data_IF_587876054999
#
_entry.id   IF_587876054999
#
_cell.length_a   1.000
_cell.length_b   1.000
_cell.length_c   1.000
_cell.angle_alpha   90.00
_cell.angle_beta   90.00
_cell.angle_gamma   90.00
#
_symmetry.space_group_name_H-M   'P 1'
#
loop_
_entity.id
_entity.type
_entity.pdbx_description
1 polymer ?
#
# COMPACT_ATOMS: atom_id res chain seq x y z
N UNK A 1 40.90 51.19 21.32
CA UNK A 1 38.74 50.76 21.83
C UNK A 1 38.45 49.61 20.78
N UNK A 2 37.58 48.59 21.02
CA UNK A 2 37.26 47.93 20.57
C UNK A 2 37.51 47.04 19.14
N UNK A 3 37.85 45.86 19.25
CA UNK A 3 37.25 44.60 19.47
C UNK A 3 36.75 44.08 18.03
N UNK A 4 37.49 42.99 17.86
CA UNK A 4 37.00 41.83 16.87
C UNK A 4 35.50 40.77 17.11
N UNK A 5 34.84 41.56 16.29
CA UNK A 5 33.43 40.72 15.96
C UNK A 5 33.65 39.68 15.42
N UNK A 6 34.44 38.21 15.91
CA UNK A 6 34.10 37.33 15.19
C UNK A 6 32.83 36.93 15.40
N UNK A 7 32.27 36.68 14.01
CA UNK A 7 30.83 35.99 13.76
C UNK A 7 31.12 34.19 13.68
N UNK A 8 30.88 33.89 14.65
CA UNK A 8 30.44 32.42 14.93
C UNK A 8 29.26 32.08 14.14
N UNK A 9 29.65 32.13 13.07
CA UNK A 9 27.94 31.00 11.88
C UNK A 9 27.68 29.66 12.94
N UNK A 10 26.94 29.53 14.07
CA UNK A 10 26.38 28.52 14.28
C UNK A 10 25.52 27.44 13.00
N UNK A 11 26.20 26.80 12.85
CA UNK A 11 25.63 26.07 11.79
C UNK A 11 24.91 24.69 12.80
N UNK A 12 23.48 25.30 13.01
CA UNK A 12 23.12 24.15 13.45
C UNK A 12 21.89 22.97 12.17
N UNK A 13 22.64 21.89 12.17
CA UNK A 13 23.09 21.03 11.53
C UNK A 13 21.27 20.25 11.80
N UNK A 14 20.48 20.31 11.37
CA UNK A 14 19.09 19.64 12.00
C UNK A 14 19.50 18.12 11.14
N UNK A 15 19.40 17.17 12.62
CA UNK A 15 19.97 16.34 12.30
C UNK A 15 18.17 15.62 11.77
N UNK A 16 18.02 15.38 10.68
CA UNK A 16 16.53 14.68 10.49
C UNK A 16 16.92 13.46 11.54
N UNK A 17 16.16 13.14 12.44
CA UNK A 17 16.42 12.03 13.58
C UNK A 17 15.87 10.92 12.88
N UNK A 18 16.88 9.95 12.51
CA UNK A 18 16.80 8.19 11.91
C UNK A 18 16.30 7.67 13.19
N UNK A 19 14.80 6.95 12.59
CA UNK A 19 14.19 6.00 13.39
C UNK A 19 15.26 4.98 13.56
N UNK A 20 15.83 4.71 14.84
CA UNK A 20 16.68 3.75 14.78
C UNK A 20 16.36 2.54 15.51
N UNK A 21 16.67 1.47 15.50
CA UNK A 21 15.95 0.05 16.21
C UNK A 21 15.66 0.23 17.51
N UNK A 22 17.25 0.74 18.31
CA UNK A 22 17.09 1.14 19.57
C UNK A 22 15.62 1.93 20.33
N UNK A 23 15.71 2.89 19.39
CA UNK A 23 14.16 3.92 19.83
C UNK A 23 13.15 3.21 20.02
N UNK A 24 12.71 1.95 19.42
CA UNK A 24 11.51 1.67 19.23
C UNK A 24 11.04 0.59 20.84
N UNK A 25 10.24 0.58 21.12
CA UNK A 25 9.63 -0.14 22.24
C UNK A 25 9.89 -1.82 22.03
N UNK A 26 9.41 -2.04 23.06
CA UNK A 26 10.05 -3.80 23.41
C UNK A 26 8.67 -4.31 22.16
N UNK A 27 7.63 -4.14 22.45
CA UNK A 27 6.48 -4.68 21.57
C UNK A 27 6.74 -4.31 20.03
N UNK A 28 7.13 -3.28 19.59
CA UNK A 28 7.31 -2.76 18.32
C UNK A 28 8.30 -3.65 17.74
N UNK A 29 9.46 -3.36 18.37
CA UNK A 29 10.83 -4.48 18.20
C UNK A 29 9.86 -6.02 18.08
N UNK A 30 9.33 -6.55 18.57
CA UNK A 30 9.09 -8.03 18.84
C UNK A 30 8.04 -8.01 17.93
N UNK A 31 7.35 -7.18 17.43
CA UNK A 31 6.41 -6.84 15.87
C UNK A 31 6.98 -7.12 14.49
N UNK A 32 8.67 -6.15 14.72
CA UNK A 32 9.63 -5.88 13.67
C UNK A 32 10.63 -7.03 13.64
N UNK A 33 10.87 -8.13 14.24
CA UNK A 33 11.38 -8.74 14.28
C UNK A 33 12.73 -9.09 13.31
N UNK A 34 12.13 -9.83 12.69
CA UNK A 34 12.47 -9.86 11.29
C UNK A 34 12.97 -8.87 10.21
N UNK A 35 12.32 -7.68 10.86
CA UNK A 35 13.28 -6.70 9.65
C UNK A 35 14.74 -6.12 10.76
N UNK A 36 14.92 -6.52 11.85
CA UNK A 36 16.20 -6.16 12.85
C UNK A 36 17.67 -5.78 12.39
N UNK A 37 18.00 -7.24 11.65
CA UNK A 37 19.11 -7.54 11.01
C UNK A 37 19.41 -6.55 9.49
N UNK A 38 18.01 -5.59 9.11
CA UNK A 38 18.09 -5.07 7.31
C UNK A 38 17.46 -3.38 8.00
N UNK A 39 17.56 -3.38 9.32
CA UNK A 39 16.82 -2.66 10.12
C UNK A 39 17.90 -0.99 9.49
N UNK A 40 19.17 -1.14 9.50
CA UNK A 40 20.08 0.10 9.44
C UNK A 40 20.39 -0.03 7.72
N UNK A 41 20.22 -0.54 6.85
CA UNK A 41 20.02 -0.84 5.60
C UNK A 41 18.70 -0.17 4.87
N UNK A 42 17.56 -0.11 5.31
CA UNK A 42 16.29 0.41 5.36
C UNK A 42 16.31 2.00 4.94
N UNK A 43 16.28 1.98 4.12
CA UNK A 43 15.67 4.00 3.85
C UNK A 43 14.84 4.39 5.01
N UNK A 44 14.61 6.37 5.50
CA UNK A 44 14.47 6.31 6.70
C UNK A 44 12.71 6.26 6.64
N UNK A 45 12.03 6.33 4.96
CA UNK A 45 11.01 6.55 4.92
C UNK A 45 10.18 5.04 5.34
N UNK A 46 11.01 3.88 5.02
CA UNK A 46 10.42 2.44 4.80
C UNK A 46 10.43 2.26 6.29
N UNK A 47 11.79 2.35 7.06
CA UNK A 47 11.31 2.31 8.21
C UNK A 47 10.29 2.85 9.08
N UNK A 48 10.24 4.05 8.78
CA UNK A 48 8.75 5.18 10.04
C UNK A 48 7.53 4.11 8.99
N UNK A 49 7.31 3.70 7.76
CA UNK A 49 6.29 2.81 7.43
C UNK A 49 6.00 1.20 8.36
N UNK A 50 6.97 0.69 8.75
CA UNK A 50 7.67 0.10 9.68
C UNK A 50 6.97 -0.38 10.86
N UNK A 51 7.41 0.94 11.59
CA UNK A 51 6.95 1.67 13.08
C UNK A 51 5.13 1.50 13.03
N UNK A 52 4.97 2.75 12.14
CA UNK A 52 3.38 3.00 11.98
C UNK A 52 2.56 1.49 11.36
N UNK A 53 3.50 0.54 10.90
CA UNK A 53 2.35 -0.74 10.86
C UNK A 53 2.40 -1.56 12.07
N UNK A 54 3.78 -1.44 12.85
CA UNK A 54 3.09 -2.05 14.21
C UNK A 54 2.54 -1.46 15.21
N UNK A 55 2.58 -0.01 15.15
CA UNK A 55 1.43 0.62 15.98
C UNK A 55 -0.10 0.01 15.58
N UNK A 56 -0.18 -0.01 14.46
CA UNK A 56 -1.51 -0.27 14.41
C UNK A 56 -1.81 -1.84 14.20
N UNK A 57 -0.85 -2.53 14.63
CA UNK A 57 -0.69 -4.31 14.61
C UNK A 57 -1.23 -4.65 16.38
N UNK A 58 -0.17 -3.46 17.23
CA UNK A 58 -0.58 -3.23 18.51
C UNK A 58 -1.89 -2.84 18.99
N UNK A 59 -2.78 -2.10 18.01
CA UNK A 59 -3.81 -1.76 18.50
C UNK A 59 -4.87 -2.39 17.64
N UNK A 60 -4.85 -3.24 17.31
CA UNK A 60 -5.68 -4.59 16.59
C UNK A 60 -5.90 -5.37 18.03
N UNK A 61 -7.13 -6.18 18.08
CA UNK A 61 -7.56 -7.42 18.90
C UNK A 61 -7.28 -8.51 18.03
N UNK A 62 -7.44 -9.53 18.73
CA UNK A 62 -6.97 -10.93 18.03
C UNK A 62 -7.55 -11.31 16.78
N UNK A 63 -9.10 -11.15 16.51
CA UNK A 63 -9.97 -11.04 15.15
C UNK A 63 -9.19 -10.19 14.16
N UNK A 64 -9.21 -9.30 14.33
CA UNK A 64 -8.18 -7.94 13.46
C UNK A 64 -7.03 -8.80 13.31
N UNK A 65 -6.13 -9.01 13.93
CA UNK A 65 -4.86 -9.26 13.86
C UNK A 65 -5.11 -10.93 12.88
N UNK A 66 -6.00 -11.47 13.49
CA UNK A 66 -6.18 -13.10 12.45
C UNK A 66 -6.92 -12.63 10.83
N UNK A 67 -7.59 -11.73 10.89
CA UNK A 67 -7.85 -11.48 9.50
C UNK A 67 -7.15 -10.79 8.61
N UNK A 68 -5.74 -9.73 8.92
CA UNK A 68 -4.90 -9.25 8.25
C UNK A 68 -3.88 -10.25 8.08
N UNK A 69 -3.62 -11.22 8.87
CA UNK A 69 -2.69 -12.92 8.71
C UNK A 69 -3.17 -13.21 7.49
N UNK A 70 -4.53 -13.84 7.47
CA UNK A 70 -5.16 -14.81 6.45
C UNK A 70 -5.27 -13.54 5.06
N UNK A 71 -5.31 -12.50 5.41
CA UNK A 71 -5.06 -11.74 3.92
C UNK A 71 -3.69 -11.42 3.32
N UNK A 72 -2.70 -11.93 4.20
CA UNK A 72 -1.62 -11.74 3.82
C UNK A 72 -0.96 -13.13 3.33
N UNK A 73 -1.36 -14.29 4.09
CA UNK A 73 -1.01 -15.52 3.60
C UNK A 73 -1.73 -15.53 2.35
N UNK A 74 -2.71 -15.53 1.77
CA UNK A 74 -3.66 -15.29 0.57
C UNK A 74 -3.04 -14.27 -0.05
N UNK A 75 -2.22 -12.96 0.05
CA UNK A 75 -1.23 -12.32 -0.77
C UNK A 75 0.17 -13.43 -1.29
N UNK A 76 0.77 -13.80 -0.26
CA UNK A 76 1.58 -14.80 -0.18
C UNK A 76 1.95 -15.36 -1.31
N UNK A 77 0.61 -16.43 -1.64
CA UNK A 77 0.24 -17.45 -2.20
C UNK A 77 0.12 -16.93 -3.57
N UNK A 78 -0.21 -16.06 -4.14
CA UNK A 78 -0.40 -15.38 -4.88
C UNK A 78 0.74 -15.40 -5.86
N UNK A 79 0.74 -15.35 -7.86
CA UNK A 79 1.72 -15.69 -8.35
C UNK A 79 2.51 -14.37 -8.42
N UNK A 80 4.01 -14.18 -8.94
CA UNK A 80 4.42 -12.94 -8.57
C UNK A 80 3.35 -12.07 -9.78
N UNK A 81 3.13 -12.42 -10.74
CA UNK A 81 2.44 -11.25 -12.09
C UNK A 81 1.07 -10.96 -11.24
N UNK A 82 0.20 -12.01 -10.53
CA UNK A 82 -0.54 -11.50 -10.13
C UNK A 82 -0.46 -10.50 -8.91
N UNK A 83 0.94 -10.53 -8.23
CA UNK A 83 0.93 -9.62 -6.82
C UNK A 83 1.31 -8.30 -7.67
N UNK A 84 1.83 -8.44 -8.66
CA UNK A 84 2.36 -7.35 -9.41
C UNK A 84 1.14 -6.51 -9.69
N UNK A 85 0.72 -7.27 -10.72
CA UNK A 85 -0.66 -6.27 -11.15
C UNK A 85 -1.29 -6.19 -9.63
N UNK A 86 -1.95 -6.44 -8.62
CA UNK A 86 -2.34 -6.01 -7.34
C UNK A 86 -1.52 -5.12 -6.64
N UNK A 87 -0.42 -4.76 -7.02
CA UNK A 87 0.57 -3.50 -6.42
C UNK A 87 0.04 -2.45 -7.56
N UNK A 88 -0.18 -2.65 -8.80
CA UNK A 88 -0.60 -1.80 -9.67
C UNK A 88 -1.85 -1.22 -9.49
N UNK A 89 -2.66 -1.49 -9.36
CA UNK A 89 -4.03 -1.28 -8.82
C UNK A 89 -4.22 -0.75 -7.80
N UNK A 90 -3.24 -0.89 -6.50
CA UNK A 90 -3.42 -0.61 -5.20
C UNK A 90 -2.96 0.76 -5.54
N UNK A 91 -1.58 0.83 -6.38
CA UNK A 91 -0.92 2.08 -6.74
C UNK A 91 -1.74 2.94 -7.18
N UNK A 92 -2.42 2.72 -8.58
CA UNK A 92 -3.52 3.93 -9.08
C UNK A 92 -4.75 4.15 -7.64
N UNK A 93 -5.46 3.22 -7.15
CA UNK A 93 -6.23 3.56 -6.23
C UNK A 93 -5.62 4.41 -5.14
N UNK A 94 -4.54 4.63 -4.93
CA UNK A 94 -3.73 5.43 -3.74
C UNK A 94 -3.58 6.65 -4.26
N UNK A 95 -3.67 6.58 -5.67
CA UNK A 95 -3.37 8.11 -6.44
C UNK A 95 -4.62 9.13 -7.03
N UNK A 96 -5.82 8.10 -6.59
CA UNK A 96 -7.25 8.50 -6.79
C UNK A 96 -7.95 9.88 -5.58
N UNK A 97 -8.91 10.76 -5.71
CA UNK A 97 -8.96 11.59 -5.12
C UNK A 97 -9.76 10.71 -3.97
N UNK A 98 -9.62 11.51 -2.37
CA UNK A 98 -10.75 10.66 -1.35
C UNK A 98 -12.55 10.39 -1.93
N UNK A 99 -12.76 11.55 -2.35
CA UNK A 99 -14.30 11.24 -3.01
C UNK A 99 -14.38 9.88 -4.15
N UNK A 100 -12.97 9.97 -4.62
CA UNK A 100 -13.49 8.59 -6.00
C UNK A 100 -13.19 7.55 -4.90
N UNK A 101 -12.19 7.42 -4.33
CA UNK A 101 -11.75 6.16 -3.19
C UNK A 101 -13.26 5.79 -2.34
N UNK A 102 -13.87 7.16 -1.92
CA UNK A 102 -14.76 6.39 -1.23
C UNK A 102 -16.12 5.81 -2.24
N UNK A 103 -16.24 6.45 -3.15
CA UNK A 103 -17.39 6.07 -3.92
C UNK A 103 -17.19 4.44 -4.56
N UNK A 104 -15.81 4.08 -4.67
CA UNK A 104 -15.06 2.92 -5.04
C UNK A 104 -15.73 1.85 -3.52
N UNK A 105 -15.34 2.25 -2.57
CA UNK A 105 -15.27 1.21 -1.25
C UNK A 105 -16.89 1.69 -0.69
N UNK A 106 -17.60 2.07 -1.43
CA UNK A 106 -19.39 2.36 -1.39
C UNK A 106 -20.00 0.79 -2.20
N UNK A 107 -19.38 1.20 -3.63
CA UNK A 107 -19.77 0.10 -4.36
C UNK A 107 -19.02 -1.37 -4.32
N UNK A 108 -18.00 -1.28 -3.59
CA UNK A 108 -17.57 -2.85 -2.96
C UNK A 108 -18.41 -2.87 -1.67
N UNK A 109 -18.58 -2.44 -0.85
CA UNK A 109 -19.29 -2.77 0.31
C UNK A 109 -20.81 -3.20 0.04
N UNK A 110 -21.67 -2.45 -0.98
CA UNK A 110 -22.88 -2.95 -1.61
C UNK A 110 -22.85 -4.24 -2.14
N UNK A 111 -21.78 -4.48 -2.87
CA UNK A 111 -21.47 -5.66 -3.51
C UNK A 111 -21.05 -6.88 -2.82
N UNK A 112 -20.61 -6.93 -1.69
CA UNK A 112 -20.28 -7.70 -1.05
C UNK A 112 -21.20 -8.09 0.11
N UNK A 113 -22.19 -7.18 0.17
CA UNK A 113 -23.85 -7.24 0.89
C UNK A 113 -24.49 -7.72 0.19
N UNK A 114 -24.44 -7.50 -1.02
CA UNK A 114 -25.42 -8.96 -2.40
C UNK A 114 -25.61 -10.11 -2.08
N UNK A 115 -26.78 -10.95 -2.30
CA UNK A 115 -26.68 -12.12 -2.19
C UNK A 115 -25.42 -12.64 -3.75
N UNK A 116 -25.24 -13.96 -3.21
CA UNK A 116 -24.58 -14.68 -4.26
C UNK A 116 -24.48 -15.17 -5.00
N UNK A 117 -26.06 -15.05 -6.01
CA UNK A 117 -26.90 -15.27 -7.43
C UNK A 117 -26.48 -13.76 -7.85
N UNK A 118 -26.87 -12.78 -7.42
CA UNK A 118 -26.86 -11.14 -7.38
C UNK A 118 -25.42 -11.06 -7.94
N UNK A 119 -24.60 -11.50 -6.87
CA UNK A 119 -23.06 -10.96 -7.01
C UNK A 119 -22.48 -11.90 -8.65
N UNK A 120 -22.74 -13.29 -8.36
CA UNK A 120 -22.22 -14.05 -9.86
C UNK A 120 -22.87 -13.29 -10.80
N UNK A 121 -24.70 -12.99 -11.37
CA UNK A 121 -25.20 -12.29 -12.32
C UNK A 121 -24.38 -11.01 -12.86
N UNK A 122 -23.84 -10.29 -11.76
CA UNK A 122 -23.08 -8.93 -12.19
C UNK A 122 -21.81 -9.46 -12.50
N UNK A 123 -21.22 -10.36 -12.29
CA UNK A 123 -19.71 -10.82 -12.19
C UNK A 123 -20.07 -10.95 -13.74
N UNK A 124 -20.76 -11.83 -14.37
CA UNK A 124 -20.75 -12.50 -15.68
C UNK A 124 -21.18 -11.18 -16.47
N UNK A 125 -22.02 -10.35 -16.20
CA UNK A 125 -22.23 -8.93 -17.01
C UNK A 125 -21.49 -8.38 -17.56
N UNK A 126 -20.65 -8.28 -16.47
CA UNK A 126 -19.00 -7.44 -16.38
C UNK A 126 -17.69 -8.16 -17.17
N UNK A 127 -17.97 -9.56 -16.90
CA UNK A 127 -17.01 -10.49 -17.57
C UNK A 127 -17.58 -10.38 -19.34
N UNK A 128 -19.19 -10.12 -19.62
CA UNK A 128 -19.33 -10.16 -20.96
C UNK A 128 -18.74 -8.98 -21.89
N UNK A 129 -19.46 -8.01 -20.93
CA UNK A 129 -18.81 -6.26 -21.47
C UNK A 129 -17.40 -6.22 -21.76
N UNK A 130 -16.44 -6.69 -20.88
CA UNK A 130 -14.91 -7.00 -21.03
C UNK A 130 -14.96 -7.36 -22.22
N UNK A 131 -15.37 -8.37 -22.40
CA UNK A 131 -14.75 -9.11 -24.18
C UNK A 131 -15.39 -8.54 -25.03
N UNK A 132 -16.58 -8.27 -24.84
CA UNK A 132 -17.65 -7.43 -26.43
C UNK A 132 -16.24 -6.08 -26.33
N UNK A 133 -15.75 -5.50 -25.64
CA UNK A 133 -14.87 -4.35 -25.78
C UNK A 133 -13.24 -4.62 -26.58
N UNK A 134 -13.30 -6.03 -25.85
CA UNK A 134 -12.13 -6.34 -26.10
C UNK A 134 -11.92 -6.78 -27.43
N UNK A 135 -12.88 -6.68 -28.31
CA UNK A 135 -13.51 -7.73 -29.79
C UNK A 135 -13.45 -6.11 -30.82
N UNK A 136 -14.16 -5.19 -29.83
CA UNK A 136 -14.84 -3.85 -30.28
C UNK A 136 -13.02 -3.41 -31.27
N UNK A 137 -12.09 -3.37 -30.07
CA UNK A 137 -11.21 -2.86 -30.45
C UNK A 137 -10.13 -3.41 -30.98
N UNK A 138 -10.36 -4.50 -31.59
CA UNK A 138 -9.39 -5.22 -32.58
C UNK A 138 -10.08 -5.19 -33.40
N UNK A 139 -11.17 -4.67 -33.79
CA UNK A 139 -12.00 -3.91 -35.58
C UNK A 139 -11.38 -3.51 -35.77
N UNK A 140 -11.03 -2.27 -35.12
CA UNK A 140 -10.74 -0.37 -35.59
C UNK A 140 -9.67 -0.38 -36.27
N UNK A 141 -8.42 -1.15 -36.06
CA UNK A 141 -6.91 -0.72 -36.88
C UNK A 141 -6.98 -1.46 -37.75
N UNK A 142 -6.98 -0.20 -38.78
CA UNK A 142 -6.83 -0.64 -40.55
C UNK A 142 -5.28 -1.33 -40.56
N UNK A 143 -4.95 -2.27 -41.18
CA UNK A 143 -3.47 -2.94 -41.19
C UNK A 143 -3.11 -1.90 -42.03
N UNK A 144 -1.70 -0.79 -41.38
CA UNK A 144 -0.89 -0.33 -42.90
C UNK A 144 -0.51 -1.23 -43.64
N UNK A 145 -0.88 -1.39 -44.56
CA UNK A 145 -0.23 -1.88 -45.53
C UNK A 145 1.20 -1.40 -45.58
N UNK A 146 2.63 -1.93 -45.88
CA UNK A 146 4.01 -2.01 -46.30
C UNK A 146 3.99 -0.97 -47.11
#
# INVERSE_FOLDING_TARGET
MSKFLMLTLLLFSVSVTAVEWQDLNKQQQQVLKNAEQRWDSMPQEQRQKLVTGADRWLKMNDGQRQQIKSKFERWQSLKPEQQQHLREQFKKFRQMSPEQRKQIRGAFNKFQKMPKEQRAKLREKFQQAKKNRSRQGHKGKPRRKP
#
